data_IF_391116878036
#
_entry.id   IF_391116878036
#
_cell.length_a   1.000
_cell.length_b   1.000
_cell.length_c   1.000
_cell.angle_alpha   90.00
_cell.angle_beta   90.00
_cell.angle_gamma   90.00
#
_symmetry.space_group_name_H-M   'P 1'
#
loop_
_entity.id
_entity.type
_entity.pdbx_description
1 polymer ?
#
# COMPACT_ATOMS: atom_id res chain seq x y z
N UNK A 1 21.09 5.17 15.60
CA UNK A 1 20.06 5.53 15.14
C UNK A 1 19.48 4.58 14.39
N UNK A 2 18.19 4.18 14.83
CA UNK A 2 17.88 2.93 13.97
C UNK A 2 17.29 2.78 12.36
N UNK A 3 17.70 1.70 11.79
CA UNK A 3 17.28 1.90 10.38
C UNK A 3 16.25 1.82 9.95
N UNK A 4 15.31 1.58 10.81
CA UNK A 4 14.05 2.24 10.56
C UNK A 4 13.13 3.70 10.52
N UNK A 5 14.18 3.83 11.62
CA UNK A 5 14.14 5.41 11.21
C UNK A 5 14.34 6.47 10.21
N UNK A 6 15.52 5.98 10.00
CA UNK A 6 16.42 7.03 8.98
C UNK A 6 15.65 6.37 7.74
N UNK A 7 15.05 5.05 7.16
CA UNK A 7 14.41 4.97 6.47
C UNK A 7 12.77 5.97 6.50
N UNK A 8 12.18 5.94 7.65
CA UNK A 8 11.43 6.74 7.83
C UNK A 8 11.84 8.70 7.53
N UNK A 9 13.39 9.09 7.78
CA UNK A 9 13.87 10.52 6.96
C UNK A 9 13.47 10.65 5.51
N UNK A 10 13.03 9.78 5.00
CA UNK A 10 12.92 10.00 3.65
C UNK A 10 11.24 10.57 3.41
N UNK A 11 10.64 10.24 4.24
CA UNK A 11 9.04 11.10 4.07
C UNK A 11 8.95 12.37 4.56
N UNK A 12 10.48 13.29 5.05
CA UNK A 12 10.17 14.22 5.52
C UNK A 12 9.80 15.88 4.26
N UNK A 13 9.07 16.66 4.12
CA UNK A 13 8.76 17.33 3.70
C UNK A 13 7.63 17.57 3.86
N UNK A 14 7.39 19.02 2.96
CA UNK A 14 5.39 19.35 2.83
C UNK A 14 4.87 18.65 1.62
N UNK A 15 4.17 17.52 1.99
CA UNK A 15 2.93 17.02 0.93
C UNK A 15 1.87 17.32 0.52
N UNK A 16 1.11 18.55 -0.65
CA UNK A 16 0.22 18.69 -1.00
C UNK A 16 -0.08 17.42 -1.53
N UNK A 17 -1.97 17.54 -1.27
CA UNK A 17 -2.62 16.11 -2.29
C UNK A 17 -4.32 15.62 -1.60
N UNK A 18 -4.31 14.71 -1.72
CA UNK A 18 -5.70 14.52 -1.73
C UNK A 18 -6.10 12.92 -0.47
N UNK A 19 -7.04 12.99 0.19
CA UNK A 19 -7.42 12.01 0.23
C UNK A 19 -8.68 11.31 -0.40
N UNK A 20 -8.65 10.58 -1.06
CA UNK A 20 -9.85 10.03 -1.52
C UNK A 20 -10.47 8.79 -1.38
N UNK A 21 -11.83 9.01 -0.75
CA UNK A 21 -12.36 7.19 -0.25
C UNK A 21 -12.99 6.69 -1.75
N UNK A 22 -12.80 5.26 -1.41
CA UNK A 22 -12.38 4.16 -2.33
C UNK A 22 -13.61 3.49 -1.40
N UNK A 23 -15.19 3.06 -2.17
CA UNK A 23 -16.19 2.01 -1.82
C UNK A 23 -15.21 0.51 -1.84
N UNK A 24 -16.24 -0.51 -0.93
CA UNK A 24 -16.04 -1.89 -1.50
C UNK A 24 -15.89 -2.37 -2.47
N UNK A 25 -16.39 -1.71 -3.41
CA UNK A 25 -16.70 -2.34 -4.97
C UNK A 25 -15.18 -1.95 -6.15
N UNK A 26 -14.13 -0.62 -5.08
CA UNK A 26 -13.52 -0.18 -5.98
C UNK A 26 -13.68 0.84 -6.54
N UNK A 27 -14.85 1.84 -6.42
CA UNK A 27 -15.77 3.14 -6.81
C UNK A 27 -14.74 4.00 -6.18
N UNK A 28 -14.25 5.33 -6.76
CA UNK A 28 -13.90 6.43 -5.97
C UNK A 28 -15.04 7.18 -5.87
N UNK A 29 -14.91 7.79 -4.59
CA UNK A 29 -16.35 8.63 -3.99
C UNK A 29 -15.52 9.86 -3.50
N UNK A 30 -15.89 10.68 -2.48
CA UNK A 30 -15.32 12.19 -2.32
C UNK A 30 -14.05 12.27 -2.32
N UNK A 31 -13.29 13.35 -2.33
CA UNK A 31 -11.79 13.34 -2.26
C UNK A 31 -11.65 14.87 -1.65
N UNK A 32 -11.23 15.07 -0.41
CA UNK A 32 -10.21 15.99 0.56
C UNK A 32 -9.31 16.72 0.55
N UNK A 33 -8.74 17.41 0.02
CA UNK A 33 -7.43 18.14 -0.37
C UNK A 33 -6.91 18.41 1.06
N UNK A 34 -5.81 18.33 1.35
CA UNK A 34 -4.88 18.00 1.80
C UNK A 34 -3.39 18.26 1.99
N UNK A 35 -2.94 19.10 3.23
CA UNK A 35 -1.38 19.06 3.08
C UNK A 35 -1.17 19.11 4.30
N UNK A 36 -0.07 17.72 3.96
CA UNK A 36 1.13 17.00 5.26
C UNK A 36 2.35 17.59 5.32
N UNK A 37 2.82 17.55 6.52
CA UNK A 37 4.00 18.21 7.08
C UNK A 37 4.66 17.50 7.40
N UNK A 38 5.68 17.06 7.36
CA UNK A 38 7.09 16.09 8.34
C UNK A 38 8.28 16.80 8.28
N UNK A 39 8.83 17.13 9.72
CA UNK A 39 9.68 17.95 9.59
C UNK A 39 10.40 18.08 10.94
N UNK A 40 12.08 17.61 10.35
CA UNK A 40 13.03 17.04 11.09
C UNK A 40 13.47 17.87 12.39
N UNK A 41 13.78 17.96 13.39
CA UNK A 41 14.01 18.61 14.36
C UNK A 41 15.34 17.64 15.40
N UNK A 42 15.97 18.66 16.10
CA UNK A 42 17.06 17.98 16.82
C UNK A 42 17.78 17.00 16.14
N UNK A 43 18.38 17.33 14.78
CA UNK A 43 19.54 16.97 13.62
C UNK A 43 18.64 15.37 13.51
N UNK A 44 17.61 15.59 13.26
CA UNK A 44 16.24 14.69 12.72
C UNK A 44 16.20 13.53 14.15
N UNK A 45 16.54 13.69 14.88
CA UNK A 45 16.16 13.10 16.49
C UNK A 45 14.80 12.82 16.88
N UNK A 46 14.20 13.72 16.27
CA UNK A 46 12.63 13.79 16.27
C UNK A 46 11.73 14.66 15.11
N UNK A 47 10.72 14.42 14.94
CA UNK A 47 9.69 14.61 13.62
C UNK A 47 8.55 15.16 14.15
N UNK A 48 8.24 16.48 13.56
CA UNK A 48 6.72 16.85 13.64
C UNK A 48 5.95 16.32 12.97
N UNK A 49 5.32 16.07 12.75
CA UNK A 49 4.02 15.87 11.71
C UNK A 49 2.56 16.49 11.69
N UNK A 50 2.30 17.08 10.81
CA UNK A 50 0.85 18.12 10.76
C UNK A 50 0.45 17.55 9.55
N UNK A 51 -1.31 16.91 9.68
CA UNK A 51 -1.52 16.80 8.72
C UNK A 51 -3.19 18.36 9.07
N UNK A 52 -3.51 19.11 7.45
CA UNK A 52 -4.26 19.52 7.71
C UNK A 52 -5.21 19.07 6.53
N UNK A 53 -6.64 18.84 6.67
CA UNK A 53 -7.76 18.89 5.67
C UNK A 53 -8.42 20.11 5.40
N UNK A 54 -8.61 20.08 3.91
CA UNK A 54 -9.75 21.42 3.48
C UNK A 54 -10.71 21.30 2.53
N UNK A 55 -11.51 21.80 2.87
CA UNK A 55 -12.80 21.74 1.96
C UNK A 55 -12.68 21.43 0.29
N UNK A 56 -13.79 20.48 -0.40
CA UNK A 56 -13.30 20.26 -1.62
C UNK A 56 -13.10 21.17 -2.41
N UNK A 57 -13.36 22.87 -1.68
CA UNK A 57 -13.12 24.02 -3.25
C UNK A 57 -12.18 24.31 -2.60
N UNK A 58 -10.82 23.42 -2.37
CA UNK A 58 -9.32 23.39 -2.55
C UNK A 58 -8.67 24.29 -1.21
N UNK A 59 -7.15 25.15 -1.36
CA UNK A 59 -6.84 25.21 -0.11
C UNK A 59 -6.68 26.23 0.63
N UNK A 60 -7.68 27.06 -0.08
CA UNK A 60 -8.10 28.59 0.07
C UNK A 60 -8.91 28.75 1.30
N UNK A 61 -8.62 28.68 2.54
CA UNK A 61 -9.46 28.71 3.57
C UNK A 61 -8.65 28.06 4.92
N UNK A 62 -9.37 27.69 6.01
CA UNK A 62 -8.95 27.33 7.01
C UNK A 62 -9.18 25.98 6.98
N UNK A 63 -8.41 25.09 7.75
CA UNK A 63 -8.48 23.76 7.47
C UNK A 63 -9.91 23.07 8.49
N UNK A 64 -10.47 22.61 7.98
CA UNK A 64 -11.80 21.49 8.35
C UNK A 64 -11.41 20.65 9.12
N UNK A 65 -10.03 20.09 9.38
CA UNK A 65 -9.14 19.23 10.90
C UNK A 65 -7.99 19.54 10.71
N UNK A 66 -7.56 19.49 11.92
CA UNK A 66 -6.05 19.65 11.61
C UNK A 66 -5.45 18.56 12.62
N UNK A 67 -4.43 17.83 12.51
CA UNK A 67 -3.95 16.59 13.45
C UNK A 67 -2.47 16.78 13.76
N UNK A 68 -1.73 17.04 15.27
CA UNK A 68 -0.67 17.36 15.26
C UNK A 68 0.20 15.82 15.87
N UNK A 69 1.21 15.56 15.90
CA UNK A 69 1.59 15.29 16.66
C UNK A 69 3.10 14.86 16.44
N UNK A 70 4.35 14.78 17.53
CA UNK A 70 5.34 14.50 17.73
C UNK A 70 6.36 12.93 17.59
N UNK A 71 6.90 13.08 16.80
CA UNK A 71 7.83 11.95 16.89
C UNK A 71 8.74 11.22 17.52
N UNK A 72 9.08 10.61 18.44
CA UNK A 72 10.62 10.48 18.72
C UNK A 72 10.89 9.23 18.65
N UNK A 73 10.13 7.81 18.39
CA UNK A 73 10.27 6.69 17.63
C UNK A 73 9.26 6.46 17.10
N UNK A 74 9.07 5.15 16.75
CA UNK A 74 8.34 4.47 15.64
C UNK A 74 7.65 2.94 16.92
N UNK A 75 6.27 3.21 16.18
CA UNK A 75 5.73 2.23 16.63
C UNK A 75 5.90 0.90 15.95
N UNK A 76 6.07 -0.60 16.89
CA UNK A 76 6.31 -1.98 16.46
C UNK A 76 5.47 -2.31 15.49
N UNK A 77 3.86 -1.39 14.88
CA UNK A 77 3.30 -1.71 13.96
C UNK A 77 3.70 -1.64 12.89
N UNK A 78 4.77 -0.86 12.35
CA UNK A 78 5.66 0.25 11.25
C UNK A 78 6.50 -0.29 11.15
N UNK A 79 6.88 -0.61 9.72
CA UNK A 79 8.47 -0.79 9.17
C UNK A 79 8.26 0.17 7.94
N UNK A 80 9.24 0.72 8.30
CA UNK A 80 9.99 1.80 6.71
C UNK A 80 11.00 0.79 5.89
N UNK A 81 10.83 0.99 4.71
CA UNK A 81 11.88 0.50 3.92
C UNK A 81 12.90 1.30 3.26
N UNK A 82 14.15 0.86 2.81
CA UNK A 82 14.82 2.09 2.03
C UNK A 82 14.69 2.90 1.30
N UNK A 83 13.41 2.56 0.72
CA UNK A 83 12.83 3.88 -0.68
C UNK A 83 12.00 5.12 0.27
N UNK A 84 11.88 4.77 1.43
CA UNK A 84 10.86 5.45 2.31
C UNK A 84 9.38 4.74 2.34
N UNK A 85 9.37 3.89 1.33
CA UNK A 85 8.15 3.46 1.68
C UNK A 85 8.06 2.35 2.97
N UNK A 86 6.59 2.39 3.36
CA UNK A 86 6.23 2.01 4.70
C UNK A 86 4.94 0.77 4.23
N UNK A 87 4.64 -0.05 5.45
CA UNK A 87 3.73 -0.51 6.13
C UNK A 87 3.03 -0.34 7.28
N UNK A 88 1.95 0.04 7.79
CA UNK A 88 1.34 0.34 9.17
C UNK A 88 0.33 -0.62 9.17
N UNK A 89 0.23 -1.03 9.82
CA UNK A 89 -1.50 -1.62 10.33
C UNK A 89 -1.61 -2.13 12.18
N UNK A 90 -2.84 -3.34 12.21
CA UNK A 90 -3.07 -3.98 12.66
C UNK A 90 -2.33 -4.91 13.05
N UNK A 91 -1.84 -5.36 14.30
CA UNK A 91 -0.89 -6.43 15.08
C UNK A 91 -1.73 -7.44 14.90
N UNK A 92 -2.74 -7.60 15.45
CA UNK A 92 -3.57 -8.78 15.72
C UNK A 92 -5.39 -8.47 15.36
N UNK A 93 -4.89 -9.77 14.20
CA UNK A 93 -6.47 -9.66 13.58
C UNK A 93 -7.51 -10.33 14.68
N UNK A 94 -8.55 -10.05 15.61
CA UNK A 94 -8.93 -10.87 16.58
C UNK A 94 -10.74 -10.55 16.18
N UNK A 95 -11.38 -11.66 16.91
CA UNK A 95 -12.88 -11.77 16.37
C UNK A 95 -13.88 -10.28 17.15
N UNK A 96 -14.55 -10.01 16.24
CA UNK A 96 -15.43 -8.83 16.32
C UNK A 96 -14.18 -7.56 16.63
N UNK A 97 -13.15 -7.16 15.95
CA UNK A 97 -12.32 -6.26 15.78
C UNK A 97 -12.23 -5.64 14.58
N UNK A 98 -11.91 -4.51 14.36
CA UNK A 98 -11.74 -3.25 12.74
C UNK A 98 -10.40 -3.97 12.53
N UNK A 99 -9.81 -4.22 11.25
CA UNK A 99 -9.21 -4.56 10.59
C UNK A 99 -8.76 -3.10 9.95
N UNK A 100 -7.30 -2.66 9.97
CA UNK A 100 -7.01 -1.79 9.17
C UNK A 100 -5.02 -2.01 8.62
N UNK A 101 -4.83 -1.44 7.58
CA UNK A 101 -3.65 -1.61 6.81
C UNK A 101 -3.41 -0.25 6.25
N UNK A 102 -2.55 0.76 6.57
CA UNK A 102 -1.94 1.39 5.22
C UNK A 102 -0.64 1.45 5.29
N UNK A 103 -0.17 1.27 3.99
CA UNK A 103 0.67 1.28 2.62
C UNK A 103 1.34 2.73 2.26
N UNK A 104 2.06 3.29 2.12
CA UNK A 104 2.67 4.48 1.54
C UNK A 104 4.09 4.04 0.74
N UNK A 105 3.76 4.39 -0.45
CA UNK A 105 5.54 4.46 -1.06
C UNK A 105 5.78 6.32 -1.39
N UNK A 106 7.51 6.18 -1.63
CA UNK A 106 7.82 7.66 -1.56
C UNK A 106 8.82 7.26 -3.18
N UNK A 107 8.26 8.08 -4.21
CA UNK A 107 9.50 8.43 -5.16
C UNK A 107 9.22 9.49 -5.35
N UNK A 108 10.68 10.09 -5.12
CA UNK A 108 10.91 11.37 -5.90
C UNK A 108 10.00 12.67 -5.12
N UNK A 109 9.56 13.51 -6.05
CA UNK A 109 8.57 14.52 -5.64
C UNK A 109 7.36 13.58 -5.48
N UNK A 110 6.89 12.52 -5.47
CA UNK A 110 5.53 11.97 -5.14
C UNK A 110 5.40 10.76 -4.08
N UNK A 111 4.33 10.58 -3.49
CA UNK A 111 3.77 9.84 -2.62
C UNK A 111 2.38 9.26 -2.52
N UNK A 112 2.30 8.49 -2.81
CA UNK A 112 1.15 7.75 -3.10
C UNK A 112 0.80 6.55 -1.67
N UNK A 113 -0.49 6.41 -0.70
CA UNK A 113 -0.44 5.61 0.18
C UNK A 113 -1.82 5.21 -0.07
N UNK A 114 -1.88 4.10 0.20
CA UNK A 114 -3.74 3.50 0.38
C UNK A 114 -3.64 3.00 1.59
N UNK A 115 -5.06 3.14 1.91
CA UNK A 115 -5.27 2.66 3.65
C UNK A 115 -6.65 1.27 3.26
N UNK A 116 -6.77 0.18 3.91
CA UNK A 116 -7.26 -0.78 3.64
C UNK A 116 -8.27 -1.39 4.91
N UNK A 117 -9.76 -0.96 4.98
CA UNK A 117 -10.20 -0.96 6.11
C UNK A 117 -11.57 -1.95 5.96
N UNK A 118 -11.56 -2.95 6.90
CA UNK A 118 -12.66 -3.94 7.17
C UNK A 118 -13.28 -3.52 8.45
N UNK A 119 -14.88 -3.85 8.33
CA UNK A 119 -15.86 -4.25 9.44
C UNK A 119 -15.21 -5.08 10.20
N UNK A 120 -15.67 -5.05 11.49
CA UNK A 120 -15.40 -6.17 12.70
C UNK A 120 -16.44 -7.79 12.44
N UNK A 121 -17.05 -7.69 11.04
CA UNK A 121 -17.56 -8.81 10.29
C UNK A 121 -16.14 -9.34 9.52
N UNK A 122 -15.15 -8.86 9.44
CA UNK A 122 -14.23 -9.21 8.46
C UNK A 122 -14.50 -8.51 6.98
N UNK A 123 -15.71 -8.10 6.82
CA UNK A 123 -15.60 -7.57 5.56
C UNK A 123 -14.96 -6.35 5.25
N UNK A 124 -14.74 -6.26 3.85
CA UNK A 124 -13.99 -5.17 3.51
C UNK A 124 -15.28 -3.71 3.06
N UNK A 125 -14.75 -3.06 4.14
CA UNK A 125 -15.88 -1.76 4.48
C UNK A 125 -15.46 -0.81 3.26
N UNK A 126 -14.31 -0.35 3.27
CA UNK A 126 -13.36 0.94 2.36
C UNK A 126 -12.17 1.01 2.54
N UNK A 127 -11.98 1.90 0.92
CA UNK A 127 -10.07 1.74 0.94
C UNK A 127 -10.01 3.69 0.92
N UNK A 128 -8.76 4.15 1.70
CA UNK A 128 -8.37 5.78 1.36
C UNK A 128 -7.16 5.36 0.56
N UNK A 129 -7.54 6.06 -0.68
CA UNK A 129 -6.24 6.77 -1.76
C UNK A 129 -5.58 7.75 -1.33
N UNK A 130 -4.39 8.01 -0.87
CA UNK A 130 -3.85 9.61 -0.56
C UNK A 130 -2.31 9.56 -1.96
N UNK A 131 -3.05 10.87 -2.33
CA UNK A 131 -2.10 11.30 -3.52
C UNK A 131 -1.55 12.21 -3.20
N UNK A 132 -0.42 12.16 -3.35
CA UNK A 132 0.78 13.62 -2.82
C UNK A 132 1.41 14.05 -3.47
N UNK A 133 2.22 15.02 -3.02
CA UNK A 133 2.56 15.60 -4.52
C UNK A 133 4.24 16.68 -3.04
N UNK A 134 5.35 16.69 -3.70
CA UNK A 134 5.79 17.48 -2.89
C UNK A 134 5.75 18.90 -3.71
N UNK A 135 5.29 19.56 -1.99
CA UNK A 135 4.95 21.18 -2.48
C UNK A 135 5.79 21.69 -3.21
N UNK A 136 5.35 22.66 -4.42
CA UNK A 136 6.03 23.28 -5.36
C UNK A 136 6.96 22.46 -6.59
N UNK A 137 6.28 21.35 -6.53
CA UNK A 137 6.95 20.35 -7.42
C UNK A 137 5.78 20.66 -8.95
N UNK A 138 6.62 19.99 -9.95
CA UNK A 138 5.78 19.79 -11.08
C UNK A 138 5.59 18.06 -11.09
N UNK A 139 5.02 17.83 -10.83
CA UNK A 139 4.93 15.80 -10.48
C UNK A 139 3.46 15.97 -10.63
N UNK A 140 3.35 14.77 -11.03
CA UNK A 140 2.24 14.33 -12.24
C UNK A 140 1.65 13.71 -11.70
N UNK A 141 0.09 13.30 -11.77
CA UNK A 141 -0.42 11.48 -11.28
C UNK A 141 -0.09 10.39 -12.85
N UNK A 142 -0.12 9.72 -12.19
CA UNK A 142 -0.27 8.65 -13.29
C UNK A 142 -1.67 8.19 -14.16
N UNK A 143 -2.22 7.84 -15.32
CA UNK A 143 -3.18 7.31 -15.74
C UNK A 143 -3.63 6.19 -14.49
N UNK A 144 -5.40 6.00 -14.31
CA UNK A 144 -5.16 4.74 -13.37
C UNK A 144 -4.86 3.54 -14.26
N UNK A 145 -4.54 2.64 -13.23
CA UNK A 145 -4.35 1.49 -13.73
C UNK A 145 -5.15 0.74 -14.66
N UNK A 146 -4.66 -0.05 -15.43
CA UNK A 146 -5.09 -0.82 -16.68
C UNK A 146 -4.41 -2.36 -16.75
N UNK A 147 -5.29 -3.12 -16.69
CA UNK A 147 -4.58 -4.53 -16.96
C UNK A 147 -3.48 -4.53 -17.68
N UNK A 148 -3.69 -4.19 -18.96
CA UNK A 148 -2.48 -3.99 -20.05
C UNK A 148 -1.19 -3.83 -19.52
N UNK A 149 -1.05 -2.51 -18.59
CA UNK A 149 0.04 -2.37 -18.30
C UNK A 149 0.43 -3.13 -17.13
N UNK A 150 -0.24 -4.40 -16.54
CA UNK A 150 1.02 -5.23 -16.18
C UNK A 150 1.15 -6.34 -16.64
N UNK A 151 0.47 -6.90 -17.97
CA UNK A 151 0.65 -7.80 -18.83
C UNK A 151 2.45 -8.20 -18.94
N UNK A 152 2.81 -8.99 -18.88
CA UNK A 152 4.08 -9.06 -19.49
C UNK A 152 4.76 -10.28 -18.04
N UNK A 153 6.22 -9.42 -18.09
CA UNK A 153 7.15 -10.51 -17.30
C UNK A 153 7.74 -9.40 -16.54
N UNK A 154 8.29 -9.42 -15.22
CA UNK A 154 8.74 -8.72 -14.35
C UNK A 154 9.37 -9.34 -13.12
N UNK A 155 11.04 -9.23 -13.05
CA UNK A 155 11.83 -9.20 -12.40
C UNK A 155 12.31 -8.13 -11.21
N UNK A 156 12.05 -8.34 -9.54
CA UNK A 156 12.43 -7.57 -8.90
C UNK A 156 13.20 -8.23 -7.76
N UNK A 157 13.21 -7.23 -6.92
CA UNK A 157 14.07 -7.47 -5.12
C UNK A 157 13.11 -7.53 -4.37
N UNK A 158 13.22 -8.21 -3.50
CA UNK A 158 12.35 -7.87 -2.14
C UNK A 158 12.60 -7.96 -0.65
N UNK A 159 11.99 -7.41 -0.23
CA UNK A 159 13.17 -6.95 1.49
C UNK A 159 11.46 -7.59 2.00
N UNK A 160 11.58 -8.62 3.11
CA UNK A 160 11.36 -8.95 4.16
C UNK A 160 11.45 -8.85 5.72
N UNK A 161 10.69 -7.82 6.66
CA UNK A 161 11.12 -7.51 7.82
C UNK A 161 9.72 -8.15 8.72
N UNK A 162 10.42 -9.21 9.93
CA UNK A 162 9.62 -9.64 10.66
C UNK A 162 8.65 -9.25 12.31
N UNK A 163 7.86 -9.49 12.29
CA UNK A 163 7.49 -9.20 13.92
C UNK A 163 8.26 -9.61 14.91
N UNK A 164 8.55 -10.72 14.56
CA UNK A 164 9.11 -11.68 15.82
C UNK A 164 10.87 -11.20 15.87
N UNK A 165 10.77 -10.14 15.53
CA UNK A 165 12.90 -10.04 15.46
C UNK A 165 13.73 -10.92 14.92
N UNK A 166 13.11 -12.18 14.11
CA UNK A 166 13.97 -12.72 13.15
C UNK A 166 14.87 -11.69 12.20
N UNK A 167 16.14 -11.80 11.81
CA UNK A 167 16.84 -11.45 10.50
C UNK A 167 15.89 -11.17 9.41
N UNK A 168 15.86 -10.10 8.88
CA UNK A 168 15.02 -9.25 7.68
C UNK A 168 15.81 -10.04 6.63
N UNK A 169 15.10 -10.48 5.34
CA UNK A 169 15.69 -11.64 4.28
C UNK A 169 15.17 -10.55 2.86
N UNK A 170 16.70 -10.75 2.32
CA UNK A 170 16.28 -10.33 0.59
C UNK A 170 16.79 -11.19 -0.60
N UNK A 171 15.68 -11.59 -1.71
CA UNK A 171 15.49 -12.29 -2.39
C UNK A 171 15.11 -11.84 -4.05
N UNK A 172 14.92 -12.26 -4.98
CA UNK A 172 14.61 -11.67 -6.11
C UNK A 172 12.74 -12.58 -6.77
N UNK A 173 12.53 -11.88 -7.04
CA UNK A 173 10.92 -12.35 -7.32
C UNK A 173 10.51 -12.18 -8.94
N UNK A 174 10.63 -13.31 -9.51
CA UNK A 174 9.75 -13.10 -10.66
C UNK A 174 8.02 -13.41 -10.81
N UNK A 175 7.60 -12.36 -11.64
CA UNK A 175 6.11 -12.85 -12.08
C UNK A 175 5.71 -12.22 -13.52
N UNK A 176 4.97 -13.17 -13.82
CA UNK A 176 4.66 -13.42 -15.01
C UNK A 176 3.13 -13.32 -15.34
N UNK A 177 2.50 -12.15 -15.96
CA UNK A 177 1.13 -12.20 -16.17
C UNK A 177 0.63 -12.05 -17.67
N UNK A 178 -0.14 -12.82 -17.72
CA UNK A 178 -1.27 -12.77 -18.81
C UNK A 178 -2.43 -12.89 -18.63
N UNK A 179 -3.32 -12.58 -20.17
CA UNK A 179 -4.66 -12.41 -20.04
C UNK A 179 -4.94 -13.58 -21.51
N UNK A 180 -6.26 -14.20 -21.37
CA UNK A 180 -6.93 -14.68 -22.29
C UNK A 180 -8.22 -14.65 -21.81
N UNK A 181 -8.93 -14.44 -22.92
CA UNK A 181 -10.95 -14.71 -22.96
C UNK A 181 -11.41 -14.37 -21.70
N UNK A 182 -10.89 -13.01 -21.20
CA UNK A 182 -11.42 -12.24 -19.88
C UNK A 182 -11.01 -12.94 -18.50
N UNK A 183 -9.65 -13.66 -18.70
CA UNK A 183 -9.10 -14.45 -17.71
C UNK A 183 -7.73 -13.59 -17.49
N UNK A 184 -7.44 -13.58 -16.46
CA UNK A 184 -5.76 -13.40 -15.89
C UNK A 184 -5.13 -14.44 -15.59
N UNK A 185 -4.18 -14.75 -15.85
CA UNK A 185 -3.22 -16.13 -15.27
C UNK A 185 -1.80 -15.32 -14.76
N UNK A 186 -1.46 -15.50 -13.25
CA UNK A 186 -0.51 -15.35 -12.87
C UNK A 186 0.30 -16.17 -12.56
N UNK A 187 1.60 -16.25 -13.16
CA UNK A 187 3.02 -17.26 -12.34
C UNK A 187 3.59 -16.50 -12.07
N UNK A 188 4.42 -16.48 -10.54
CA UNK A 188 4.91 -15.69 -9.38
C UNK A 188 5.92 -16.66 -8.90
N UNK A 189 7.21 -16.58 -8.92
CA UNK A 189 8.56 -16.95 -7.94
C UNK A 189 8.64 -15.76 -6.83
N UNK A 190 8.57 -16.66 -5.74
CA UNK A 190 8.30 -15.84 -4.33
C UNK A 190 8.93 -17.04 -3.32
N UNK A 191 10.29 -16.43 -2.58
CA UNK A 191 11.29 -17.21 -2.01
C UNK A 191 11.28 -19.14 -2.28
N UNK A 192 11.51 -18.98 -3.88
CA UNK A 192 11.75 -20.35 -4.22
C UNK A 192 10.59 -21.45 -4.25
N UNK A 193 9.07 -20.53 -3.75
CA UNK A 193 8.29 -21.02 -4.44
C UNK A 193 7.42 -20.23 -5.59
N UNK A 194 6.92 -21.52 -6.13
CA UNK A 194 6.16 -21.28 -7.62
C UNK A 194 4.19 -20.90 -7.02
N UNK A 195 4.04 -19.76 -7.06
CA UNK A 195 2.54 -19.63 -7.21
C UNK A 195 1.79 -19.60 -8.51
N UNK A 196 0.73 -20.21 -8.42
CA UNK A 196 -0.08 -19.48 -9.88
C UNK A 196 -1.29 -19.71 -8.95
N UNK A 197 -2.17 -19.18 -10.31
CA UNK A 197 -3.32 -18.65 -9.98
C UNK A 197 -4.31 -18.27 -11.44
N UNK A 198 -5.48 -17.92 -11.26
CA UNK A 198 -5.85 -17.72 -12.60
C UNK A 198 -6.96 -16.82 -11.86
N UNK A 199 -7.70 -15.69 -12.56
CA UNK A 199 -8.69 -14.65 -11.81
C UNK A 199 -9.54 -14.32 -13.34
N UNK A 200 -10.83 -14.01 -12.71
CA UNK A 200 -11.86 -13.30 -13.76
C UNK A 200 -11.69 -11.87 -13.85
N UNK A 201 -11.67 -11.22 -15.12
CA UNK A 201 -11.64 -10.27 -14.91
C UNK A 201 -13.21 -9.23 -15.27
N UNK A 202 -13.10 -8.56 -14.65
CA UNK A 202 -14.10 -7.71 -14.23
C UNK A 202 -14.14 -5.84 -14.06
N UNK A 203 -13.82 -5.53 -15.42
CA UNK A 203 -13.68 -3.80 -15.63
C UNK A 203 -12.32 -3.77 -14.51
N UNK A 204 -12.77 -3.20 -13.54
CA UNK A 204 -11.31 -2.42 -12.09
C UNK A 204 -11.23 -3.48 -11.27
N UNK A 205 -12.15 -4.92 -11.43
CA UNK A 205 -12.18 -5.68 -10.61
C UNK A 205 -11.22 -7.21 -11.17
N UNK A 206 -10.30 -7.56 -10.01
CA UNK A 206 -9.90 -9.15 -11.42
C UNK A 206 -9.90 -9.82 -9.91
N UNK A 207 -11.00 -10.68 -10.15
CA UNK A 207 -11.73 -11.49 -9.02
C UNK A 207 -10.87 -13.46 -8.99
N UNK A 208 -9.84 -13.41 -7.75
CA UNK A 208 -9.33 -14.66 -7.45
C UNK A 208 -10.40 -15.52 -6.67
N UNK A 209 -10.92 -16.41 -7.50
CA UNK A 209 -11.64 -17.55 -6.63
C UNK A 209 -10.73 -18.73 -5.62
N UNK A 210 -10.78 -19.16 -4.53
CA UNK A 210 -10.28 -20.20 -4.03
C UNK A 210 -10.65 -20.50 -2.89
N UNK A 211 -10.41 -21.60 -2.68
CA UNK A 211 -11.21 -22.67 -1.15
C UNK A 211 -10.96 -22.13 0.10
N UNK A 212 -9.78 -21.38 -0.01
CA UNK A 212 -8.92 -20.42 1.11
C UNK A 212 -9.82 -19.00 1.05
N UNK A 213 -10.56 -18.58 0.68
CA UNK A 213 -11.33 -17.25 0.24
C UNK A 213 -11.01 -16.67 -1.25
N UNK A 214 -11.91 -15.95 -1.51
CA UNK A 214 -12.23 -14.61 -2.53
C UNK A 214 -11.35 -13.73 -2.07
N UNK A 215 -10.49 -13.32 -2.96
CA UNK A 215 -9.55 -11.97 -3.03
C UNK A 215 -10.30 -11.29 -4.06
N UNK A 216 -9.68 -10.09 -4.07
CA UNK A 216 -9.67 -9.31 -5.65
C UNK A 216 -8.57 -7.94 -5.71
N UNK A 217 -8.20 -8.13 -6.68
CA UNK A 217 -7.07 -7.15 -6.87
C UNK A 217 -7.92 -5.83 -8.07
N UNK A 218 -8.00 -4.85 -7.30
CA UNK A 218 -9.05 -3.88 -7.44
C UNK A 218 -7.71 -2.88 -8.34
N UNK A 219 -7.86 -2.55 -9.36
CA UNK A 219 -6.91 -1.33 -10.88
C UNK A 219 -7.63 0.33 -10.23
N UNK A 220 -6.89 1.18 -9.16
CA UNK A 220 -7.14 2.12 -9.36
C UNK A 220 -6.07 3.08 -9.52
N UNK A 221 -6.97 4.64 -9.59
CA UNK A 221 -6.13 5.73 -10.11
C UNK A 221 -4.75 6.02 -9.78
N UNK A 222 -4.01 6.55 -10.47
CA UNK A 222 -2.32 6.95 -10.02
C UNK A 222 -1.36 5.50 -10.04
N UNK A 223 -2.10 4.67 -10.85
CA UNK A 223 -1.05 2.92 -11.31
C UNK A 223 -1.36 2.47 -10.04
N UNK A 224 -2.30 2.72 -9.27
CA UNK A 224 -2.16 1.83 -7.66
C UNK A 224 -3.11 0.54 -7.93
N UNK A 225 -2.86 -0.25 -7.42
CA UNK A 225 -3.71 -1.58 -7.46
C UNK A 225 -3.44 -2.02 -5.78
N UNK A 226 -4.67 -2.43 -5.49
CA UNK A 226 -5.23 -2.83 -3.85
C UNK A 226 -5.48 -4.50 -4.23
N UNK A 227 -4.58 -6.07 -3.89
CA UNK A 227 -4.89 -6.84 -3.74
C UNK A 227 -5.30 -7.26 -2.53
N UNK A 228 -6.38 -8.13 -1.47
CA UNK A 228 -6.95 -8.10 -0.72
C UNK A 228 -7.99 -9.11 -0.48
N UNK A 229 -8.22 -10.06 0.44
CA UNK A 229 -9.38 -10.59 0.47
C UNK A 229 -10.82 -9.66 1.07
N UNK A 230 -11.77 -10.39 0.19
CA UNK A 230 -12.88 -9.18 0.30
C UNK A 230 -13.55 -9.48 1.73
N UNK A 231 -13.64 -11.20 1.88
CA UNK A 231 -13.43 -11.14 3.67
C UNK A 231 -12.57 -12.26 4.39
N UNK A 232 -11.79 -11.36 5.47
CA UNK A 232 -10.87 -11.68 6.04
C UNK A 232 -11.06 -13.21 6.38
N UNK A 233 -10.07 -14.00 6.40
CA UNK A 233 -10.18 -15.78 6.90
C UNK A 233 -9.95 -15.59 7.99
N UNK A 234 -10.86 -16.28 8.73
CA UNK A 234 -10.95 -17.00 10.06
C UNK A 234 -9.95 -18.25 10.67
N UNK A 235 -9.20 -18.43 11.31
CA UNK A 235 -8.02 -19.35 11.18
C UNK A 235 -7.36 -20.16 9.77
N UNK A 236 -6.96 -18.80 8.79
CA UNK A 236 -5.69 -19.50 8.05
C UNK A 236 -5.01 -17.95 7.99
N UNK A 237 -4.13 -18.30 7.88
CA UNK A 237 -3.26 -17.25 6.88
C UNK A 237 -4.08 -16.36 5.90
N UNK A 238 -3.50 -14.77 6.00
CA UNK A 238 -4.19 -14.15 4.93
C UNK A 238 -3.10 -12.57 4.37
N UNK A 239 -3.03 -12.55 3.75
CA UNK A 239 -2.61 -10.97 3.03
C UNK A 239 -3.00 -10.09 2.51
N UNK A 240 -2.60 -8.73 2.79
CA UNK A 240 -3.28 -7.44 2.24
C UNK A 240 -1.97 -7.03 1.53
N UNK A 241 -2.45 -6.43 0.26
CA UNK A 241 -1.47 -5.79 -0.24
C UNK A 241 -1.50 -4.54 -0.98
N UNK A 242 -0.32 -3.43 -1.84
CA UNK A 242 -0.77 -2.33 -2.41
C UNK A 242 0.47 -2.71 -3.12
N UNK A 243 0.04 -2.26 -4.42
CA UNK A 243 0.87 -2.12 -5.49
C UNK A 243 0.90 -0.96 -6.10
N UNK A 244 1.83 -0.36 -6.76
CA UNK A 244 1.96 1.08 -7.46
C UNK A 244 2.73 0.99 -8.75
N UNK A 245 2.33 1.23 -9.34
CA UNK A 245 3.40 1.49 -11.07
C UNK A 245 3.90 3.00 -10.91
N UNK A 246 5.04 2.77 -10.80
CA UNK A 246 5.98 4.20 -11.08
C UNK A 246 5.90 4.15 -12.62
N UNK A 247 6.71 3.73 -13.32
CA UNK A 247 6.61 4.24 -14.37
C UNK A 247 6.62 2.86 -15.30
N UNK A 248 6.11 3.08 -16.72
CA UNK A 248 5.54 2.16 -17.74
C UNK A 248 6.49 0.87 -17.49
N UNK A 249 7.61 0.74 -16.93
CA UNK A 249 8.61 -0.30 -16.61
C UNK A 249 8.72 -0.72 -15.33
N UNK A 250 8.27 -0.20 -14.50
CA UNK A 250 8.66 0.15 -13.04
C UNK A 250 7.60 -0.28 -12.20
N UNK A 251 7.54 -1.23 -11.00
CA UNK A 251 6.18 -1.27 -10.14
C UNK A 251 7.28 -1.79 -8.80
N UNK A 252 6.34 -0.98 -7.81
CA UNK A 252 6.57 -1.57 -6.10
C UNK A 252 5.46 -1.84 -5.82
N UNK A 253 5.37 -2.64 -4.87
CA UNK A 253 4.42 -3.13 -4.05
C UNK A 253 4.64 -3.34 -2.64
N UNK A 254 4.12 -3.35 -1.81
CA UNK A 254 3.79 -3.68 -0.77
C UNK A 254 2.92 -4.69 0.13
N UNK A 255 3.51 -5.86 0.94
CA UNK A 255 3.17 -7.05 1.89
C UNK A 255 3.14 -6.91 3.08
N UNK A 256 1.75 -7.24 3.87
CA UNK A 256 1.53 -7.92 4.90
C UNK A 256 0.75 -8.80 5.21
N UNK A 257 1.40 -9.84 6.25
CA UNK A 257 1.06 -10.90 5.90
C UNK A 257 0.79 -11.41 7.65
N UNK A 258 -0.27 -12.21 7.66
CA UNK A 258 -0.60 -12.49 8.81
C UNK A 258 -1.01 -14.62 8.99
N UNK A 259 -0.75 -14.79 10.05
CA UNK A 259 -0.79 -15.99 10.28
C UNK A 259 -2.39 -16.75 10.83
N UNK A 260 -2.07 -18.12 10.65
CA UNK A 260 -3.73 -18.42 11.15
C UNK A 260 -4.76 -17.93 12.59
N UNK A 261 -3.88 -17.46 13.52
CA UNK A 261 -4.25 -17.17 14.65
C UNK A 261 -4.51 -15.34 14.44
N UNK A 262 -4.18 -14.51 13.17
CA UNK A 262 -4.63 -13.30 12.61
C UNK A 262 -3.34 -12.43 13.87
N UNK A 263 -2.06 -12.85 13.74
CA UNK A 263 -1.11 -12.59 14.26
C UNK A 263 -0.31 -12.01 12.75
N UNK A 264 -0.03 -10.46 13.18
CA UNK A 264 1.09 -9.87 12.39
C UNK A 264 1.99 -10.46 12.22
N UNK A 265 2.81 -10.78 11.19
CA UNK A 265 3.83 -12.06 10.50
C UNK A 265 5.39 -11.30 10.32
N UNK A 266 4.81 -10.72 9.00
CA UNK A 266 6.11 -9.68 8.29
C UNK A 266 5.30 -8.51 7.21
N UNK A 267 5.96 -7.56 7.06
CA UNK A 267 5.71 -6.52 5.70
C UNK A 267 7.28 -7.14 4.98
N UNK A 268 6.59 -7.50 3.42
CA UNK A 268 7.42 -7.31 2.40
C UNK A 268 7.33 -6.24 1.52
N UNK A 269 8.73 -5.67 1.10
CA UNK A 269 8.51 -4.47 0.25
C UNK A 269 9.10 -5.03 -0.98
N UNK A 270 8.52 -5.05 -2.22
CA UNK A 270 9.19 -5.75 -3.50
C UNK A 270 9.43 -4.32 -4.43
N UNK A 271 10.42 -4.14 -5.44
CA UNK A 271 10.68 -3.13 -6.36
C UNK A 271 10.86 -4.36 -7.63
N UNK A 272 10.17 -4.12 -8.85
CA UNK A 272 10.29 -5.37 -9.56
C UNK A 272 9.96 -4.03 -11.08
N UNK A 273 10.80 -4.74 -11.86
CA UNK A 273 11.12 -4.07 -13.17
C UNK A 273 10.32 -4.68 -14.31
N UNK A 274 9.72 -4.54 -15.59
CA UNK A 274 9.13 -5.35 -16.52
C UNK A 274 10.35 -5.52 -17.75
N UNK A 275 10.03 -6.46 -18.47
CA UNK A 275 11.45 -7.30 -18.70
C UNK A 275 10.48 -6.29 -20.66
N UNK A 276 11.48 -5.54 -21.31
CA UNK A 276 11.00 -5.48 -22.36
C UNK A 276 11.62 -5.98 -23.03
#
# INVERSE_FOLDING_TARGET
MDQNWQNFLHNLGVWEGSFTSISADGQELESTPSILELEGFDNNQRVSFRLRRFPSHGYNGSPISEINQDYHTLGRQIIFFNTGAFSKGTMQFAPFSEFGAEYGFVAGNRRLRLVQLYNREGGLSSQVLIREFRQHSNALERPPLQIEQLIGEWYGTAHTCYASWEPSIHFTTHLRISQEKGYLFQHSNFLDQIHRSTAEINGNQIRFQSAEGDRCLFLLADGTSSFIPLHLPRHHPFEVEVGWLLGDNERQRLIRRYNPKGEWVSATHIVENKVI
#
